data_IF_841910753638
#
_entry.id   IF_841910753638
#
_cell.length_a   1.000
_cell.length_b   1.000
_cell.length_c   1.000
_cell.angle_alpha   90.00
_cell.angle_beta   90.00
_cell.angle_gamma   90.00
#
_symmetry.space_group_name_H-M   'P 1'
#
loop_
_entity.id
_entity.type
_entity.pdbx_description
1 polymer ?
#
# COMPACT_ATOMS: atom_id res chain seq x y z
N UNK A 1 -12.05 -13.69 3.44
CA UNK A 1 -12.25 -12.34 3.24
C UNK A 1 -11.51 -12.18 2.27
N UNK A 2 -11.54 -11.43 1.17
CA UNK A 2 -10.92 -10.84 -0.09
C UNK A 2 -10.86 -9.18 0.55
N UNK A 3 -9.06 -9.00 0.43
CA UNK A 3 -8.32 -8.22 0.76
C UNK A 3 -9.03 -6.76 0.55
N UNK A 4 -9.44 -5.48 0.78
CA UNK A 4 -10.00 -4.71 0.40
C UNK A 4 -9.08 -3.59 -1.06
N UNK A 5 -7.98 -3.69 -0.76
CA UNK A 5 -6.96 -3.25 -1.89
C UNK A 5 -6.28 -4.60 -2.76
N UNK A 6 -7.12 -5.26 -3.51
CA UNK A 6 -6.49 -6.83 -3.90
C UNK A 6 -6.11 -6.31 -5.63
N UNK A 7 -6.75 -4.85 -6.04
CA UNK A 7 -6.25 -4.17 -7.01
C UNK A 7 -5.11 -3.77 -6.94
N UNK A 8 -4.57 -3.63 -5.57
CA UNK A 8 -2.90 -2.73 -5.74
C UNK A 8 -2.08 -3.74 -5.71
N UNK A 9 -2.08 -5.20 -5.72
CA UNK A 9 -1.19 -6.12 -5.57
C UNK A 9 -0.60 -6.28 -6.89
N UNK A 10 0.79 -6.22 -6.94
CA UNK A 10 1.69 -6.61 -8.66
C UNK A 10 2.17 -7.81 -8.12
N UNK A 11 2.46 -8.00 -9.37
CA UNK A 11 3.69 -9.14 -8.98
C UNK A 11 4.72 -8.78 -10.07
N UNK A 12 6.13 -9.31 -9.48
CA UNK A 12 7.42 -8.87 -10.37
C UNK A 12 8.23 -10.33 -10.36
N UNK A 13 9.31 -10.07 -11.37
CA UNK A 13 9.95 -11.46 -11.43
C UNK A 13 11.44 -10.49 -10.92
N UNK A 14 11.70 -10.96 -9.58
CA UNK A 14 13.18 -11.21 -9.30
C UNK A 14 14.20 -11.61 -10.22
N UNK A 15 15.92 -10.83 -9.99
CA UNK A 15 16.72 -10.89 -10.74
C UNK A 15 17.00 -12.52 -10.74
N UNK A 16 16.93 -13.35 -9.74
CA UNK A 16 17.25 -14.77 -9.09
C UNK A 16 15.93 -15.71 -10.29
N UNK A 17 14.92 -15.29 -11.23
CA UNK A 17 13.95 -15.27 -12.06
C UNK A 17 12.76 -16.01 -11.24
N UNK A 18 12.78 -16.04 -10.12
CA UNK A 18 11.37 -16.11 -8.81
C UNK A 18 10.32 -14.98 -8.83
N UNK A 19 9.00 -15.35 -9.40
CA UNK A 19 8.01 -14.29 -8.90
C UNK A 19 7.43 -14.12 -7.41
N UNK A 20 7.59 -12.58 -7.29
CA UNK A 20 7.41 -12.10 -6.07
C UNK A 20 6.00 -11.17 -6.27
N UNK A 21 5.08 -10.78 -5.07
CA UNK A 21 4.24 -9.87 -5.06
C UNK A 21 4.10 -8.66 -4.03
N UNK A 22 3.75 -7.39 -4.33
CA UNK A 22 4.15 -6.15 -3.69
C UNK A 22 2.86 -5.88 -3.66
N UNK A 23 2.63 -4.77 -2.49
CA UNK A 23 1.67 -3.45 -2.78
C UNK A 23 1.58 -2.47 -3.28
N UNK A 24 1.53 -2.28 -4.22
CA UNK A 24 2.15 -0.82 -5.29
C UNK A 24 1.05 0.43 -4.71
N UNK A 25 2.05 1.38 -3.80
CA UNK A 25 1.42 2.30 -4.04
C UNK A 25 0.98 3.29 -5.05
N UNK A 26 2.08 3.25 -6.24
CA UNK A 26 1.46 3.56 -7.27
C UNK A 26 0.35 3.43 -7.67
N UNK A 27 -0.18 2.28 -7.48
CA UNK A 27 -1.87 2.00 -7.66
C UNK A 27 -2.62 2.61 -6.81
N UNK A 28 -2.27 1.94 -5.47
CA UNK A 28 -3.09 3.07 -4.40
C UNK A 28 -3.09 4.32 -4.71
N UNK A 29 -1.74 5.12 -5.25
CA UNK A 29 -1.90 6.37 -5.56
C UNK A 29 -2.86 7.18 -6.24
N UNK A 30 -3.48 6.12 -6.79
CA UNK A 30 -4.80 6.47 -7.93
C UNK A 30 -6.11 6.75 -7.49
N UNK A 31 -5.74 6.41 -5.98
CA UNK A 31 -7.12 6.78 -5.12
C UNK A 31 -6.51 7.75 -4.12
N UNK A 32 -5.05 7.76 -4.01
CA UNK A 32 -4.62 8.83 -2.83
C UNK A 32 -3.64 9.69 -3.01
N UNK A 33 -3.70 10.77 -4.23
CA UNK A 33 -3.16 11.23 -4.68
C UNK A 33 -1.90 11.86 -3.94
N UNK A 34 -2.02 12.35 -2.79
CA UNK A 34 -1.31 12.75 -1.84
C UNK A 34 -0.29 11.77 -1.59
N UNK A 35 -0.08 10.37 -1.62
CA UNK A 35 0.96 9.49 -1.69
C UNK A 35 2.49 10.32 -2.47
N UNK A 36 1.98 10.66 -2.84
CA UNK A 36 3.42 10.71 -4.34
C UNK A 36 3.98 11.86 -3.40
N UNK A 37 3.40 12.56 -2.19
CA UNK A 37 4.02 14.23 -1.56
C UNK A 37 4.72 13.66 -0.38
N UNK A 38 4.43 12.08 0.07
CA UNK A 38 4.42 11.85 1.37
C UNK A 38 6.45 11.50 1.20
N UNK A 39 6.94 12.03 2.65
CA UNK A 39 8.03 11.67 2.91
C UNK A 39 8.55 10.04 2.34
N UNK A 40 9.92 9.78 2.37
CA UNK A 40 10.24 8.65 1.82
C UNK A 40 9.72 7.46 3.04
N UNK A 41 9.77 7.69 4.50
CA UNK A 41 9.53 6.92 5.57
C UNK A 41 8.49 6.37 5.39
N UNK A 42 7.47 7.84 5.25
CA UNK A 42 5.73 7.53 5.26
C UNK A 42 5.22 6.70 4.72
N UNK A 43 5.81 6.81 2.83
CA UNK A 43 6.09 5.59 2.40
C UNK A 43 5.91 3.70 2.62
N UNK A 44 6.89 3.73 3.38
CA UNK A 44 7.31 2.44 3.70
C UNK A 44 6.17 2.26 5.14
N UNK A 45 5.79 3.10 5.47
CA UNK A 45 5.41 2.60 7.01
C UNK A 45 3.60 2.39 5.88
N UNK A 46 3.20 3.26 4.84
CA UNK A 46 2.23 3.14 4.03
C UNK A 46 1.97 2.12 3.61
N UNK A 47 3.10 1.41 3.21
CA UNK A 47 3.00 0.07 2.42
C UNK A 47 2.75 -1.16 3.13
N UNK A 48 3.08 -1.09 4.22
CA UNK A 48 3.10 -2.40 5.24
C UNK A 48 1.86 -2.05 5.95
N UNK A 49 1.12 -0.52 6.57
CA UNK A 49 -0.34 -0.77 6.78
C UNK A 49 -1.39 -1.01 5.55
N UNK A 50 -0.88 -1.30 4.57
CA UNK A 50 -1.87 -1.47 2.98
C UNK A 50 -1.65 -3.29 3.08
N UNK A 51 -0.47 -3.38 3.14
CA UNK A 51 -0.73 -4.77 3.09
C UNK A 51 -0.75 -5.89 4.14
N UNK A 52 -1.37 -5.58 5.46
CA UNK A 52 -1.74 -6.03 6.68
C UNK A 52 -3.25 -5.24 6.71
N UNK A 53 -3.57 -4.55 5.89
CA UNK A 53 -5.34 -4.27 5.98
C UNK A 53 -6.25 -5.50 6.20
N UNK A 54 -6.07 -5.70 6.93
CA UNK A 54 -7.23 -7.19 7.51
C UNK A 54 -8.76 -6.85 7.67
N UNK A 55 -8.94 -5.20 8.01
CA UNK A 55 -10.09 -5.50 8.88
C UNK A 55 -10.21 -5.42 9.83
N UNK A 56 -9.47 -5.56 10.41
CA UNK A 56 -9.66 -5.93 12.06
C UNK A 56 -8.76 -5.06 13.16
N UNK A 57 -7.45 -5.49 12.84
CA UNK A 57 -6.26 -4.70 13.54
C UNK A 57 -6.03 -3.30 12.02
N UNK A 58 -5.66 -3.19 11.29
CA UNK A 58 -5.57 -2.71 9.96
C UNK A 58 -6.82 -2.56 9.10
N UNK A 59 -7.43 -1.17 9.41
CA UNK A 59 -8.57 -1.29 8.39
C UNK A 59 -8.41 0.07 7.35
N UNK A 60 -9.66 -0.47 6.73
CA UNK A 60 -8.91 0.65 5.38
C UNK A 60 -9.11 2.20 5.65
N UNK A 61 -9.38 2.26 6.92
CA UNK A 61 -9.45 3.90 7.83
C UNK A 61 -7.88 4.30 8.28
N UNK A 62 -7.10 3.27 8.47
CA UNK A 62 -6.27 3.61 8.88
C UNK A 62 -5.01 3.63 7.50
N UNK A 63 -5.26 3.15 6.31
CA UNK A 63 -4.75 3.48 5.38
C UNK A 63 -4.73 4.92 4.54
N UNK A 64 -6.35 4.97 4.47
CA UNK A 64 -6.63 6.38 4.30
C UNK A 64 -6.38 7.58 4.85
N UNK A 65 -6.05 7.14 6.25
CA UNK A 65 -5.42 8.62 7.13
C UNK A 65 -4.35 8.49 7.10
N UNK A 66 -3.50 7.29 6.73
CA UNK A 66 -1.88 7.75 6.54
C UNK A 66 -1.53 8.02 4.99
N UNK A 67 -2.31 7.62 4.27
CA UNK A 67 -2.26 8.08 2.76
C UNK A 67 -2.79 9.34 2.66
N UNK A 68 -3.43 9.92 3.08
CA UNK A 68 -3.54 11.52 3.06
C UNK A 68 -3.28 12.32 4.25
N UNK A 69 -1.65 11.56 5.13
CA UNK A 69 -1.13 12.42 5.87
C UNK A 69 -0.90 13.80 4.91
N UNK A 70 -0.59 15.14 6.17
CA UNK A 70 -0.30 16.30 6.31
C UNK A 70 0.21 16.46 7.70
N UNK A 71 0.83 17.58 7.07
CA UNK A 71 2.11 18.17 8.70
C UNK A 71 0.89 19.12 9.09
#
# INVERSE_FOLDING_TARGET
>A
MTHAFATTRKSFTTPSGKSATLFSLPALARKFPNIRRLPVSLRLVLESVLRNCDGKRVTQDHVAQLANWGP
#
